data_IF_154839743531
#
_entry.id   IF_154839743531
#
_cell.length_a   1.000
_cell.length_b   1.000
_cell.length_c   1.000
_cell.angle_alpha   90.00
_cell.angle_beta   90.00
_cell.angle_gamma   90.00
#
_symmetry.space_group_name_H-M   'P 1'
#
loop_
_entity.id
_entity.type
_entity.pdbx_description
1 polymer ?
#
# COMPACT_ATOMS: atom_id res chain seq x y z
N UNK A 1 -2.67 9.06 -9.38
CA UNK A 1 -2.45 9.59 -8.33
C UNK A 1 -1.27 9.11 -7.27
N UNK A 2 -0.81 8.29 -7.48
CA UNK A 2 0.85 7.40 -6.66
C UNK A 2 1.98 7.99 -7.92
N UNK A 3 2.14 7.67 -8.92
CA UNK A 3 2.77 8.64 -9.67
C UNK A 3 3.16 9.99 -9.77
N UNK A 4 2.27 10.46 -9.68
CA UNK A 4 1.72 12.34 -9.68
C UNK A 4 1.99 12.87 -8.45
N UNK A 5 2.35 12.42 -7.29
CA UNK A 5 1.90 12.68 -5.72
C UNK A 5 0.81 13.03 -5.85
N UNK A 6 -0.40 12.92 -6.44
CA UNK A 6 -2.25 13.47 -5.94
C UNK A 6 -2.48 13.48 -4.57
N UNK A 7 -2.73 13.96 -4.02
CA UNK A 7 -3.39 14.20 -2.92
C UNK A 7 -4.94 13.81 -3.33
N UNK A 8 -6.04 13.24 -2.99
CA UNK A 8 -7.72 13.03 -3.10
C UNK A 8 -7.96 14.08 -3.46
N UNK A 9 -8.18 15.69 -2.68
CA UNK A 9 -8.65 17.14 -3.02
C UNK A 9 -8.09 17.24 -4.32
N UNK A 10 -7.17 17.27 -4.32
CA UNK A 10 -6.15 17.76 -6.33
C UNK A 10 -6.65 16.54 -7.54
N UNK A 11 -6.68 15.20 -7.31
CA UNK A 11 -7.62 14.00 -7.88
C UNK A 11 -8.81 14.43 -8.53
N UNK A 12 -9.64 14.94 -7.18
CA UNK A 12 -11.26 15.81 -7.49
C UNK A 12 -11.02 16.44 -8.07
N UNK A 13 -10.45 17.57 -8.24
CA UNK A 13 -10.59 19.34 -8.78
C UNK A 13 -9.83 18.67 -10.12
N UNK A 14 -9.08 17.93 -10.62
CA UNK A 14 -8.42 17.18 -12.21
C UNK A 14 -9.76 16.65 -12.52
N UNK A 15 -10.25 15.58 -12.07
CA UNK A 15 -11.23 14.78 -12.49
C UNK A 15 -12.66 15.90 -12.73
N UNK A 16 -12.94 16.98 -12.53
CA UNK A 16 -14.09 17.85 -12.01
C UNK A 16 -13.77 18.36 -13.08
N UNK A 17 -12.48 19.16 -13.54
CA UNK A 17 -12.39 19.79 -14.79
C UNK A 17 -12.79 19.17 -15.91
N UNK A 18 -11.99 18.15 -15.92
CA UNK A 18 -11.57 16.98 -17.56
C UNK A 18 -13.41 16.46 -17.55
N UNK A 19 -14.19 16.50 -16.52
CA UNK A 19 -15.37 15.99 -16.83
C UNK A 19 -16.18 17.02 -17.55
N UNK A 20 -15.79 18.33 -17.35
CA UNK A 20 -16.87 19.04 -18.17
C UNK A 20 -16.58 19.11 -19.93
N UNK A 21 -15.35 18.58 -20.19
CA UNK A 21 -14.79 17.97 -21.44
C UNK A 21 -15.14 17.14 -22.01
N UNK A 22 -14.85 15.82 -21.28
CA UNK A 22 -14.63 14.47 -21.71
C UNK A 22 -15.51 13.80 -20.17
N UNK A 23 -16.47 13.30 -20.30
CA UNK A 23 -17.25 13.14 -19.12
C UNK A 23 -16.96 11.47 -19.11
N UNK A 24 -16.46 11.45 -17.53
CA UNK A 24 -15.84 9.63 -16.71
C UNK A 24 -14.43 9.44 -17.95
N UNK A 25 -13.57 10.48 -18.35
CA UNK A 25 -12.14 10.09 -18.33
C UNK A 25 -11.44 9.08 -17.40
N UNK A 26 -11.76 10.17 -15.83
CA UNK A 26 -11.21 9.47 -14.88
C UNK A 26 -11.92 8.87 -13.97
N UNK A 27 -11.68 7.86 -13.57
CA UNK A 27 -13.12 7.02 -12.34
C UNK A 27 -12.91 7.93 -11.02
N UNK A 28 -14.46 7.68 -10.73
CA UNK A 28 -14.46 8.33 -9.48
C UNK A 28 -13.61 7.82 -8.09
N UNK A 29 -13.40 8.60 -7.37
CA UNK A 29 -12.75 8.30 -6.01
C UNK A 29 -12.92 7.31 -5.50
N UNK A 30 -13.98 6.60 -5.17
CA UNK A 30 -14.53 5.47 -4.52
C UNK A 30 -14.11 3.67 -5.73
N UNK A 31 -13.82 4.20 -6.57
CA UNK A 31 -13.31 2.61 -7.38
C UNK A 31 -11.88 3.03 -7.14
N UNK A 32 -11.18 3.54 -6.98
CA UNK A 32 -9.15 4.10 -6.34
C UNK A 32 -9.60 3.47 -5.16
N UNK A 33 -10.32 4.00 -4.05
CA UNK A 33 -10.04 3.09 -3.35
C UNK A 33 -10.84 2.07 -2.84
N UNK A 34 -11.32 1.39 -3.59
CA UNK A 34 -11.83 0.41 -3.80
C UNK A 34 -10.72 -0.56 -4.39
N UNK A 35 -10.10 -0.10 -5.63
CA UNK A 35 -8.87 -0.62 -5.94
C UNK A 35 -7.53 -0.63 -5.23
N UNK A 36 -7.46 0.35 -4.18
CA UNK A 36 -6.42 0.27 -2.91
C UNK A 36 -6.77 -0.94 -2.08
N UNK A 37 -8.03 -0.73 -1.64
CA UNK A 37 -8.48 -2.04 -0.25
C UNK A 37 -7.70 -3.56 -1.06
N UNK A 38 -8.22 -3.46 -2.55
CA UNK A 38 -7.80 -4.80 -2.80
C UNK A 38 -6.06 -5.02 -3.37
N UNK A 39 -5.14 -4.33 -2.17
CA UNK A 39 -3.61 -4.14 -2.26
C UNK A 39 -3.35 -4.23 -0.89
N UNK A 40 -4.32 -4.15 -0.11
CA UNK A 40 -4.13 -4.30 1.45
C UNK A 40 -3.90 -5.82 2.00
N UNK A 41 -3.23 -6.52 2.20
CA UNK A 41 -2.67 -7.31 3.02
C UNK A 41 -3.35 -7.56 4.09
N UNK A 42 -4.09 -8.80 4.70
CA UNK A 42 -4.54 -9.48 5.90
C UNK A 42 -4.24 -9.21 7.17
N UNK A 43 -4.63 -9.30 8.15
CA UNK A 43 -4.12 -9.15 9.68
C UNK A 43 -3.14 -8.43 9.73
N UNK A 44 -3.31 -6.72 9.70
CA UNK A 44 -2.27 -5.91 10.04
C UNK A 44 -2.69 -5.62 11.66
N UNK A 45 -1.72 -5.61 12.19
CA UNK A 45 -1.73 -4.89 13.87
C UNK A 45 -1.31 -3.69 13.75
N UNK A 46 -2.15 -2.52 13.95
CA UNK A 46 -1.74 -1.12 14.60
C UNK A 46 -1.97 -0.58 15.54
N UNK A 47 -1.20 -0.25 16.00
CA UNK A 47 -1.28 0.10 17.67
C UNK A 47 -0.92 1.88 17.83
N UNK A 48 -0.40 2.34 18.60
CA UNK A 48 -0.10 3.70 18.37
C UNK A 48 1.44 4.11 18.43
N UNK A 49 2.30 2.80 18.40
CA UNK A 49 3.35 2.87 18.17
C UNK A 49 4.31 2.23 16.92
N UNK A 50 3.32 0.99 16.67
CA UNK A 50 3.50 0.41 15.68
C UNK A 50 2.68 -0.10 14.83
N UNK A 51 3.57 -0.72 13.59
CA UNK A 51 2.28 -1.57 12.86
C UNK A 51 3.34 -2.61 12.35
N UNK A 52 2.58 -3.67 12.48
CA UNK A 52 3.07 -5.17 12.34
C UNK A 52 2.13 -6.02 11.19
N UNK A 53 2.90 -7.21 10.66
CA UNK A 53 2.34 -8.22 9.61
C UNK A 53 3.49 -9.30 9.70
N UNK A 54 2.03 -10.69 9.58
CA UNK A 54 2.54 -12.12 9.68
C UNK A 54 3.55 -11.83 8.41
N UNK A 55 4.94 -12.15 8.22
CA UNK A 55 5.86 -12.35 7.17
C UNK A 55 5.05 -13.17 5.54
N UNK A 56 4.34 -14.26 6.58
CA UNK A 56 3.79 -15.32 5.61
C UNK A 56 2.23 -14.91 4.80
N UNK A 57 1.67 -13.79 5.43
CA UNK A 57 0.82 -12.87 4.63
C UNK A 57 1.35 -12.08 4.30
N UNK A 58 2.26 -11.59 4.27
CA UNK A 58 2.64 -10.26 3.77
C UNK A 58 2.95 -10.95 1.99
N UNK A 59 4.32 -12.07 1.99
CA UNK A 59 4.50 -12.65 0.85
C UNK A 59 3.54 -13.55 0.32
N UNK A 60 2.52 -14.19 0.48
CA UNK A 60 1.26 -14.63 0.19
C UNK A 60 0.49 -13.61 -0.81
N UNK A 61 -0.20 -12.35 -0.53
CA UNK A 61 -0.60 -11.44 -0.75
C UNK A 61 0.25 -10.82 -2.24
N UNK A 62 1.86 -11.08 -1.92
CA UNK A 62 2.54 -10.20 -3.03
C UNK A 62 2.32 -11.71 -4.04
N UNK A 63 2.60 -12.85 -3.82
CA UNK A 63 2.50 -13.73 -4.60
C UNK A 63 1.20 -13.55 -5.16
N UNK A 64 0.29 -13.50 -4.63
CA UNK A 64 -1.26 -13.50 -5.10
C UNK A 64 -1.52 -12.51 -6.45
N UNK A 65 -0.89 -10.96 -5.83
CA UNK A 65 -1.12 -9.93 -6.75
C UNK A 65 -0.01 -10.35 -7.92
N UNK A 66 1.52 -10.54 -7.50
CA UNK A 66 2.14 -11.11 -9.14
C UNK A 66 1.18 -12.03 -10.19
N UNK A 67 0.81 -12.78 -9.43
CA UNK A 67 0.08 -13.90 -10.31
C UNK A 67 -0.85 -13.43 -11.61
N UNK A 68 -2.11 -12.39 -10.19
CA UNK A 68 -2.89 -12.11 -11.09
C UNK A 68 -2.31 -10.64 -12.38
N UNK A 69 -1.04 -9.96 -11.96
CA UNK A 69 -0.41 -9.44 -12.89
C UNK A 69 0.19 -10.06 -14.09
N UNK A 70 0.91 -11.27 -13.72
CA UNK A 70 1.50 -12.24 -15.11
C UNK A 70 0.39 -13.28 -15.10
N UNK A 71 -0.88 -13.02 -15.39
CA UNK A 71 -1.85 -13.89 -15.23
C UNK A 71 -2.16 -14.90 -16.57
N UNK A 72 -1.91 -13.66 -17.98
CA UNK A 72 -1.79 -14.09 -18.82
C UNK A 72 -0.53 -14.97 -19.30
N UNK A 73 0.69 -14.48 -18.92
CA UNK A 73 2.13 -15.45 -19.24
C UNK A 73 1.84 -16.77 -18.41
N UNK A 74 1.48 -16.83 -17.37
CA UNK A 74 0.88 -18.15 -16.30
C UNK A 74 0.05 -19.26 -16.93
N UNK A 75 -0.77 -18.78 -17.70
CA UNK A 75 -1.75 -19.30 -18.51
C UNK A 75 -1.03 -20.64 -19.30
N UNK A 76 0.22 -19.78 -19.77
CA UNK A 76 0.87 -21.08 -20.99
C UNK A 76 2.07 -21.67 -19.97
N UNK A 77 2.42 -21.34 -18.78
CA UNK A 77 3.71 -21.74 -17.88
C UNK A 77 2.91 -23.19 -17.36
N UNK A 78 3.62 -24.33 -17.45
CA UNK A 78 3.25 -25.64 -16.13
C UNK A 78 4.30 -24.70 -14.74
N UNK A 79 3.44 -24.29 -14.46
CA UNK A 79 4.02 -24.38 -13.04
C UNK A 79 4.45 -25.38 -12.52
N UNK A 80 5.31 -26.40 -12.10
CA UNK A 80 5.44 -27.32 -11.23
C UNK A 80 6.67 -26.79 -9.80
N UNK A 81 5.76 -26.59 -8.59
CA UNK A 81 6.50 -26.16 -7.34
C UNK A 81 8.02 -25.42 -7.44
N UNK A 82 7.22 -23.67 -7.75
CA UNK A 82 8.12 -22.49 -7.54
C UNK A 82 8.11 -22.40 -6.26
N UNK A 83 10.18 -22.28 -6.11
CA UNK A 83 10.18 -21.74 -4.65
C UNK A 83 10.50 -19.61 -4.83
N UNK A 84 10.29 -19.16 -3.97
CA UNK A 84 10.66 -17.90 -4.26
C UNK A 84 11.53 -17.29 -3.34
N UNK A 85 12.45 -17.12 -3.87
CA UNK A 85 13.35 -15.89 -2.78
C UNK A 85 12.98 -14.51 -2.43
N UNK A 86 12.86 -14.46 -1.23
CA UNK A 86 12.80 -12.30 -0.92
C UNK A 86 13.66 -12.42 0.11
N UNK A 87 14.53 -11.17 -0.35
CA UNK A 87 15.46 -10.79 0.54
C UNK A 87 14.60 -9.95 1.58
N UNK A 88 14.99 -9.55 2.87
CA UNK A 88 14.27 -8.81 3.98
C UNK A 88 15.23 -7.98 4.68
N UNK A 89 15.20 -6.85 4.65
CA UNK A 89 16.16 -6.35 5.19
C UNK A 89 15.43 -5.70 6.21
N UNK A 90 16.07 -4.58 7.15
CA UNK A 90 15.38 -3.09 7.60
C UNK A 90 16.70 -2.22 8.50
N UNK A 91 15.78 -0.62 8.46
CA UNK A 91 16.83 -0.09 8.51
C UNK A 91 16.08 1.37 9.86
N UNK A 92 16.68 2.03 10.17
CA UNK A 92 16.63 3.49 10.63
C UNK A 92 16.42 4.87 10.40
N UNK A 93 15.65 5.50 10.68
CA UNK A 93 15.52 7.08 10.40
C UNK A 93 14.70 7.89 11.41
N UNK A 94 15.59 9.06 11.25
CA UNK A 94 14.94 10.06 11.93
C UNK A 94 14.06 10.96 11.49
N UNK A 95 12.88 11.24 12.00
CA UNK A 95 11.43 12.01 11.73
C UNK A 95 11.31 13.03 12.81
N UNK A 96 10.52 14.04 11.94
CA UNK A 96 9.57 15.08 12.50
C UNK A 96 8.42 14.48 13.89
N UNK A 97 9.06 15.34 15.53
CA UNK A 97 7.93 15.10 16.09
C UNK A 97 6.41 15.35 16.29
N UNK A 98 5.53 14.52 16.29
CA UNK A 98 4.20 15.29 16.10
C UNK A 98 3.88 15.41 18.03
N UNK A 99 2.85 16.77 18.73
CA UNK A 99 2.61 16.71 19.28
C UNK A 99 1.15 16.03 19.59
N UNK A 100 1.36 14.74 19.40
CA UNK A 100 0.09 13.72 20.08
C UNK A 100 0.27 12.51 21.35
N UNK A 101 -0.42 13.10 22.07
CA UNK A 101 -0.48 12.38 23.22
C UNK A 101 -0.26 10.84 23.48
N UNK A 102 0.50 10.02 23.79
CA UNK A 102 0.68 8.91 23.90
C UNK A 102 -0.17 8.20 25.38
N UNK A 103 -0.59 6.85 25.28
CA UNK A 103 -1.07 6.25 25.95
C UNK A 103 -0.28 5.91 27.30
N UNK A 104 1.48 6.08 26.75
CA UNK A 104 2.24 5.52 27.73
C UNK A 104 3.18 7.06 27.89
N UNK A 105 3.80 7.08 28.73
CA UNK A 105 4.44 8.05 28.74
C UNK A 105 6.09 7.98 28.55
N UNK A 106 6.27 6.79 28.28
CA UNK A 106 7.83 6.22 27.57
C UNK A 106 7.86 6.44 26.17
N UNK A 107 7.00 7.16 25.22
CA UNK A 107 6.59 7.28 23.89
C UNK A 107 7.18 7.92 23.29
N UNK A 108 8.08 8.13 22.14
CA UNK A 108 8.22 9.16 21.21
C UNK A 108 8.26 8.34 19.71
N UNK A 109 7.69 9.67 18.60
CA UNK A 109 7.75 9.83 17.32
C UNK A 109 8.82 9.85 16.88
N UNK A 110 9.88 10.20 17.36
CA UNK A 110 11.28 11.03 16.66
C UNK A 110 11.94 9.92 16.06
N UNK A 111 11.84 8.35 15.92
CA UNK A 111 12.75 7.71 14.89
C UNK A 111 11.88 6.72 14.77
N UNK A 112 11.93 6.43 13.58
CA UNK A 112 10.85 5.51 12.92
C UNK A 112 12.21 4.28 12.34
N UNK A 113 11.42 2.84 12.67
CA UNK A 113 12.08 1.90 12.28
C UNK A 113 11.36 0.83 11.45
N UNK A 114 12.22 0.52 10.09
CA UNK A 114 11.26 -0.06 9.04
C UNK A 114 11.91 -1.13 9.01
N UNK A 115 11.24 -2.19 8.18
CA UNK A 115 11.41 -3.48 7.34
C UNK A 115 11.09 -2.77 5.93
#
# INVERSE_FOLDING_TARGET
MAEANLSTHQYEIIRQQTNKIHKNMYPAYHKIKAAKELCYPSNVGVTETFAEIKLQSLIDHTIMRLCKVQEDVLKYMRLENSGHNCEVGCDGAEQSRYKQKFSSENCADESLFGI
#
